data_IF_116924251095
#
_entry.id   IF_116924251095
#
_cell.length_a   1.000
_cell.length_b   1.000
_cell.length_c   1.000
_cell.angle_alpha   90.00
_cell.angle_beta   90.00
_cell.angle_gamma   90.00
#
_symmetry.space_group_name_H-M   'P 1'
#
loop_
_entity.id
_entity.type
_entity.pdbx_description
1 polymer ?
#
# COMPACT_ATOMS: atom_id res chain seq x y z
N UNK A 1 2.31 12.61 1.36
CA UNK A 1 1.99 13.25 2.26
C UNK A 1 2.02 14.48 2.35
N UNK A 2 0.75 15.34 3.23
CA UNK A 2 0.55 16.78 2.69
C UNK A 2 1.39 17.96 3.52
N UNK A 3 1.69 19.18 3.46
CA UNK A 3 2.18 19.71 4.51
C UNK A 3 1.26 20.50 5.05
N UNK A 4 1.04 21.36 6.20
CA UNK A 4 0.24 21.98 6.81
C UNK A 4 0.50 23.62 6.10
N UNK A 5 -0.66 23.95 6.11
CA UNK A 5 -0.78 25.50 5.05
C UNK A 5 0.08 26.45 5.79
N UNK A 6 -0.25 26.38 6.95
CA UNK A 6 -0.48 27.02 8.76
C UNK A 6 1.32 27.25 9.03
N UNK A 7 1.78 26.16 9.68
CA UNK A 7 2.61 25.23 10.28
C UNK A 7 3.81 24.53 9.61
N UNK A 8 3.29 24.37 8.20
CA UNK A 8 4.47 23.30 8.05
C UNK A 8 4.93 21.76 7.86
N UNK A 9 4.12 21.39 9.36
CA UNK A 9 4.27 20.42 9.58
C UNK A 9 3.06 19.22 9.10
N UNK A 10 2.81 18.04 9.06
CA UNK A 10 2.45 17.07 8.90
C UNK A 10 0.70 17.97 8.66
N UNK A 11 -0.33 17.53 7.56
CA UNK A 11 -1.36 18.10 7.35
C UNK A 11 -2.42 17.10 7.04
N UNK A 12 -3.38 16.98 7.30
CA UNK A 12 -4.86 16.40 6.79
C UNK A 12 -4.96 16.74 5.54
N UNK A 13 -4.35 15.31 4.24
CA UNK A 13 -4.73 15.60 3.02
C UNK A 13 -6.04 16.35 2.16
N UNK A 14 -7.53 16.30 3.06
CA UNK A 14 -8.69 16.58 3.13
C UNK A 14 -8.49 18.29 2.74
N UNK A 15 -7.92 18.95 4.18
CA UNK A 15 -7.87 20.22 3.81
C UNK A 15 -6.35 20.74 4.05
N UNK A 16 -5.32 20.21 3.90
CA UNK A 16 -3.73 20.78 3.89
C UNK A 16 -3.19 21.43 5.36
N UNK A 17 -3.94 21.00 6.19
CA UNK A 17 -4.07 22.02 7.91
C UNK A 17 -4.08 20.71 8.56
N UNK A 18 -3.34 20.77 9.65
CA UNK A 18 -2.73 19.69 10.82
C UNK A 18 -3.83 19.89 12.11
N UNK A 19 -4.33 18.88 12.74
CA UNK A 19 -5.14 18.79 13.79
C UNK A 19 -4.97 20.08 14.89
N UNK A 20 -3.26 20.20 15.00
CA UNK A 20 -3.55 21.23 15.89
C UNK A 20 -3.51 22.64 15.45
N UNK A 21 -3.37 23.39 14.54
CA UNK A 21 -3.89 24.32 13.71
C UNK A 21 -5.50 24.86 13.67
N UNK A 22 -5.81 23.27 13.33
CA UNK A 22 -7.30 23.33 13.38
C UNK A 22 -8.34 23.70 14.76
N UNK A 23 -7.19 23.15 15.72
CA UNK A 23 -7.79 23.45 16.82
C UNK A 23 -7.40 24.88 17.86
N UNK A 24 -6.47 25.35 17.19
CA UNK A 24 -5.95 26.82 17.54
C UNK A 24 -7.03 27.77 16.40
N UNK A 25 -7.43 27.44 15.59
CA UNK A 25 -8.52 27.95 14.55
C UNK A 25 -10.07 28.12 15.60
N UNK A 26 -10.15 27.40 17.08
CA UNK A 26 -11.16 26.99 16.86
C UNK A 26 -12.41 26.10 16.25
N UNK A 27 -11.53 25.31 15.28
CA UNK A 27 -12.98 24.20 14.71
C UNK A 27 -13.12 22.99 15.90
N UNK A 28 -14.48 23.34 15.66
CA UNK A 28 -15.10 21.96 15.94
C UNK A 28 -14.59 20.31 16.50
N UNK A 29 -14.42 19.95 17.75
CA UNK A 29 -13.13 18.22 17.67
C UNK A 29 -14.00 17.61 16.96
N UNK A 30 -15.45 17.68 16.83
CA UNK A 30 -15.82 16.43 16.40
C UNK A 30 -16.05 16.47 14.90
N UNK A 31 -16.08 17.97 13.88
CA UNK A 31 -15.48 18.16 12.93
C UNK A 31 -14.03 17.58 12.71
N UNK A 32 -12.82 18.13 13.52
CA UNK A 32 -11.72 17.53 13.47
C UNK A 32 -11.31 16.02 13.36
N UNK A 33 -12.23 15.40 14.64
CA UNK A 33 -11.86 13.52 14.27
C UNK A 33 -12.74 13.45 13.27
N UNK A 34 -14.14 13.95 12.85
CA UNK A 34 -14.34 13.30 11.30
C UNK A 34 -13.57 13.61 10.07
N UNK A 35 -12.49 14.32 10.39
CA UNK A 35 -11.45 15.08 8.88
C UNK A 35 -10.18 14.03 9.07
N UNK A 36 -9.77 13.46 10.35
CA UNK A 36 -8.90 12.22 10.62
C UNK A 36 -9.67 11.14 10.03
N UNK A 37 -11.29 10.65 10.33
CA UNK A 37 -11.21 9.60 9.86
C UNK A 37 -11.69 9.64 8.36
N UNK A 38 -11.68 10.17 7.37
CA UNK A 38 -11.97 10.78 5.99
C UNK A 38 -10.28 10.43 5.05
N UNK A 39 -9.33 11.43 6.47
CA UNK A 39 -7.92 11.33 5.68
C UNK A 39 -7.60 10.24 5.94
N UNK A 40 -7.88 9.11 6.78
CA UNK A 40 -7.28 7.80 7.21
C UNK A 40 -8.04 6.44 5.98
N UNK A 41 -9.31 6.85 5.67
CA UNK A 41 -9.86 6.28 4.72
C UNK A 41 -8.65 6.28 3.31
N UNK A 42 -8.24 8.24 3.30
CA UNK A 42 -7.75 8.28 1.90
C UNK A 42 -6.42 7.52 1.78
N UNK A 43 -5.66 7.65 3.49
CA UNK A 43 -4.31 6.91 3.27
C UNK A 43 -4.79 5.36 3.15
N UNK A 44 -5.57 4.89 2.92
CA UNK A 44 -5.88 3.38 2.64
C UNK A 44 -5.77 3.18 0.92
N UNK A 45 -6.72 3.98 0.54
CA UNK A 45 -6.97 4.35 -0.74
C UNK A 45 -5.58 4.67 -1.44
N UNK A 46 -4.85 5.37 -1.17
CA UNK A 46 -3.66 5.46 -1.78
C UNK A 46 -3.39 4.18 -2.22
N UNK A 47 -2.44 4.34 -4.14
CA UNK A 47 -2.42 2.96 -4.44
C UNK A 47 -3.25 2.23 -4.96
N UNK A 48 -4.50 2.23 -4.66
CA UNK A 48 -5.38 1.53 -5.02
C UNK A 48 -5.67 1.17 -6.27
N UNK A 49 -5.45 2.41 -7.24
CA UNK A 49 -5.49 1.85 -8.64
C UNK A 49 -4.14 1.25 -9.21
N UNK A 50 -2.71 1.16 -8.32
CA UNK A 50 -2.16 0.37 -8.95
C UNK A 50 -1.75 -0.86 -8.61
N UNK A 51 -2.54 -1.38 -7.56
CA UNK A 51 -2.68 -2.64 -6.96
C UNK A 51 -3.92 -3.08 -7.91
N UNK A 52 -5.01 -2.84 -8.19
CA UNK A 52 -5.96 -2.86 -8.93
C UNK A 52 -5.15 -3.35 -10.81
N UNK A 53 -4.46 -2.48 -10.79
CA UNK A 53 -3.98 -2.37 -12.44
C UNK A 53 -2.60 -4.28 -12.05
N UNK A 54 -1.92 -4.31 -11.43
CA UNK A 54 -1.24 -5.66 -10.64
C UNK A 54 -2.18 -6.45 -11.34
N UNK A 55 -3.20 -6.36 -10.25
CA UNK A 55 -4.29 -7.58 -10.26
C UNK A 55 -4.40 -8.16 -11.29
N UNK A 56 -5.15 -6.63 -12.64
CA UNK A 56 -5.45 -7.14 -13.85
C UNK A 56 -4.22 -7.63 -14.63
N UNK A 57 -3.16 -7.79 -14.67
CA UNK A 57 -2.47 -8.00 -15.60
C UNK A 57 -2.18 -9.13 -15.16
N UNK A 58 -1.86 -9.76 -13.69
CA UNK A 58 -1.70 -11.40 -13.42
C UNK A 58 -2.88 -11.81 -14.07
N UNK A 59 -4.40 -11.52 -13.88
CA UNK A 59 -5.71 -11.88 -14.10
C UNK A 59 -5.30 -12.47 -15.81
N UNK A 60 -4.92 -10.90 -16.72
CA UNK A 60 -4.54 -11.38 -18.16
C UNK A 60 -3.56 -12.19 -18.32
N UNK A 61 -2.76 -12.77 -17.28
CA UNK A 61 -1.18 -13.62 -17.52
C UNK A 61 -2.07 -15.07 -17.47
N UNK A 62 -2.65 -15.26 -16.29
CA UNK A 62 -3.33 -16.54 -16.10
C UNK A 62 -4.47 -16.72 -17.56
N UNK A 63 -4.92 -15.74 -18.02
CA UNK A 63 -5.73 -16.21 -19.26
C UNK A 63 -5.63 -16.67 -20.49
N UNK A 64 -4.36 -15.97 -20.65
CA UNK A 64 -3.39 -16.45 -21.44
C UNK A 64 -2.78 -18.27 -21.74
N UNK A 65 -2.45 -18.00 -20.30
CA UNK A 65 -1.61 -19.38 -20.02
C UNK A 65 -2.76 -20.50 -20.54
N UNK A 66 -3.83 -20.16 -19.89
CA UNK A 66 -5.32 -21.23 -20.24
C UNK A 66 -5.64 -21.31 -21.54
N UNK A 67 -5.82 -20.15 -22.12
CA UNK A 67 -5.45 -19.86 -23.88
C UNK A 67 -4.62 -20.73 -24.66
N UNK A 68 -3.45 -20.50 -24.47
CA UNK A 68 -2.37 -21.41 -24.89
C UNK A 68 -1.96 -22.83 -24.55
N UNK A 69 -2.81 -23.14 -23.66
CA UNK A 69 -3.65 -24.91 -23.70
C UNK A 69 -2.05 -25.54 -23.12
N UNK A 70 -1.68 -24.96 -21.84
CA UNK A 70 -0.71 -25.54 -21.27
C UNK A 70 -1.52 -27.04 -20.24
N UNK A 71 -1.27 -28.10 -20.90
CA UNK A 71 -1.25 -29.32 -20.57
C UNK A 71 0.03 -29.30 -19.74
N UNK A 72 -0.19 -30.27 -18.56
CA UNK A 72 0.60 -30.08 -17.99
C UNK A 72 2.22 -30.37 -17.72
N UNK A 73 2.90 -29.91 -16.91
CA UNK A 73 4.46 -30.01 -16.92
C UNK A 73 4.52 -30.22 -14.85
N UNK A 74 5.05 -31.04 -14.33
CA UNK A 74 4.72 -31.71 -13.12
C UNK A 74 6.24 -30.34 -12.52
N UNK A 75 5.84 -30.87 -11.06
CA UNK A 75 6.70 -29.87 -9.71
C UNK A 75 7.84 -30.67 -10.25
N UNK A 76 9.11 -29.36 -11.07
CA UNK A 76 10.05 -29.58 -9.89
C UNK A 76 10.77 -29.52 -8.81
N UNK A 77 10.46 -30.66 -7.96
CA UNK A 77 11.28 -31.03 -6.90
C UNK A 77 13.07 -30.56 -6.64
N UNK A 78 13.13 -29.33 -6.44
CA UNK A 78 14.52 -29.12 -6.22
C UNK A 78 14.80 -29.61 -4.86
N UNK A 79 15.17 -31.04 -4.10
CA UNK A 79 15.77 -31.34 -3.52
C UNK A 79 17.60 -31.11 -3.57
N UNK A 80 17.76 -29.95 -2.55
CA UNK A 80 19.69 -30.14 -2.54
C UNK A 80 19.47 -29.72 -0.85
N UNK A 81 19.79 -30.41 -0.34
CA UNK A 81 19.94 -29.80 1.48
C UNK A 81 21.63 -30.03 0.77
N UNK A 82 22.59 -28.85 1.19
CA UNK A 82 23.80 -28.58 0.95
C UNK A 82 24.57 -28.41 2.73
N UNK A 83 24.17 -29.46 3.74
CA UNK A 83 25.11 -29.53 4.80
C UNK A 83 26.56 -29.35 4.25
N UNK A 84 27.06 -28.65 4.80
CA UNK A 84 28.33 -28.03 4.48
C UNK A 84 29.11 -27.22 5.73
N UNK A 85 29.32 -27.65 7.03
CA UNK A 85 30.66 -27.38 7.79
C UNK A 85 31.93 -27.12 6.92
N UNK A 86 32.05 -25.71 7.61
CA UNK A 86 33.86 -25.93 7.23
C UNK A 86 34.22 -24.94 8.39
N UNK A 87 34.55 -25.06 9.88
CA UNK A 87 35.87 -24.56 10.67
C UNK A 87 37.21 -24.37 9.95
N UNK A 88 37.85 -23.58 9.89
CA UNK A 88 39.32 -23.66 9.87
C UNK A 88 39.86 -22.82 8.68
N UNK A 89 40.08 -21.45 8.88
CA UNK A 89 41.60 -20.55 8.60
C UNK A 89 41.47 -19.58 10.14
#
# INVERSE_FOLDING_TARGET
MVKCSICGKEGLKVVCVCPDCLKKAAVDPEQIKKLKQINNVLRITEDTDGNIKECVQSLTEILEDLERGRHGKEERKSNTIQTGNKDNL
#
